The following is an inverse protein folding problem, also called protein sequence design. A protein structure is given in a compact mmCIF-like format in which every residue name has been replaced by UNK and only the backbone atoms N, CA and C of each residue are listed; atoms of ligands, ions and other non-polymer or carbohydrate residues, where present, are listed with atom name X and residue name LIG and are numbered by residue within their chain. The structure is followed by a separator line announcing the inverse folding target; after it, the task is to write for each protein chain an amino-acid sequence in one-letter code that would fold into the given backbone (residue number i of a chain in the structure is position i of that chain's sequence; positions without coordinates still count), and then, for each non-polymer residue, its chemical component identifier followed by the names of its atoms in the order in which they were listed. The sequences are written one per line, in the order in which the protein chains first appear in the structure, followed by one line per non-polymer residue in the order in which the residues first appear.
data_IF_824872554686
#
_entry.id   IF_824872554686
#
_cell.length_a   1.000
_cell.length_b   1.000
_cell.length_c   1.000
_cell.angle_alpha   90.00
_cell.angle_beta   90.00
_cell.angle_gamma   90.00
#
_symmetry.space_group_name_H-M   'P 1'
#
loop_
_entity.id
_entity.type
_entity.pdbx_description
1 polymer ?
#
# COMPACT_ATOMS: atom_id res chain seq x y z
N UNK A 1 25.40 -28.55 1.17
CA UNK A 1 25.73 -28.44 -0.33
C UNK A 1 24.97 -28.88 -0.94
N UNK A 2 23.87 -28.37 -0.66
CA UNK A 2 22.64 -28.22 -2.21
C UNK A 2 22.79 -27.36 -3.08
N UNK A 3 23.84 -27.85 -4.07
CA UNK A 3 23.84 -26.49 -5.13
C UNK A 3 22.23 -27.05 -6.06
N UNK A 4 21.74 -25.78 -5.33
CA UNK A 4 20.21 -24.82 -6.19
C UNK A 4 21.07 -24.77 -7.62
N UNK A 5 21.34 -25.53 -8.50
CA UNK A 5 21.05 -25.16 -10.16
C UNK A 5 19.93 -24.39 -10.31
N UNK A 6 20.26 -22.81 -10.68
CA UNK A 6 19.52 -22.27 -11.42
C UNK A 6 18.47 -22.76 -12.83
N UNK A 7 17.51 -23.40 -12.33
CA UNK A 7 17.12 -24.33 -13.69
C UNK A 7 16.64 -23.53 -14.84
N UNK A 8 17.70 -23.54 -15.94
CA UNK A 8 17.26 -23.25 -17.26
C UNK A 8 15.91 -23.69 -17.50
N UNK A 9 14.87 -23.79 -17.92
CA UNK A 9 14.06 -23.96 -18.95
C UNK A 9 14.83 -25.47 -19.60
N UNK A 10 14.23 -26.82 -19.21
CA UNK A 10 14.61 -28.25 -19.71
C UNK A 10 14.21 -28.81 -20.52
N UNK A 11 13.80 -28.68 -21.79
CA UNK A 11 12.93 -29.28 -22.93
C UNK A 11 13.39 -30.66 -23.00
N UNK A 12 12.58 -31.62 -23.10
CA UNK A 12 12.47 -32.82 -23.61
C UNK A 12 12.56 -32.99 -24.54
N UNK A 13 13.83 -33.72 -25.22
CA UNK A 13 13.89 -34.64 -26.45
C UNK A 13 13.02 -35.25 -27.57
N UNK A 14 12.61 -34.19 -28.24
CA UNK A 14 11.14 -34.52 -28.92
C UNK A 14 10.84 -33.73 -29.61
N UNK A 15 9.50 -33.92 -30.29
CA UNK A 15 8.76 -32.68 -30.86
C UNK A 15 7.39 -32.63 -30.17
N UNK A 16 7.19 -33.11 -28.82
CA UNK A 16 6.52 -33.06 -27.99
C UNK A 16 7.09 -32.35 -26.70
N UNK A 17 6.27 -31.44 -25.99
CA UNK A 17 6.67 -30.52 -24.62
C UNK A 17 6.15 -31.61 -23.86
N UNK A 18 7.23 -32.56 -22.93
CA UNK A 18 6.85 -33.05 -21.50
C UNK A 18 6.46 -32.50 -20.46
N UNK A 19 7.67 -31.48 -20.45
CA UNK A 19 7.56 -30.26 -19.29
C UNK A 19 8.07 -29.19 -19.28
N UNK A 20 7.93 -28.34 -19.03
CA UNK A 20 8.46 -27.09 -19.44
C UNK A 20 8.86 -26.24 -17.61
N UNK A 21 9.77 -26.25 -17.52
CA UNK A 21 10.38 -25.69 -16.12
C UNK A 21 10.23 -24.09 -16.20
N UNK A 22 9.37 -23.08 -15.74
CA UNK A 22 9.62 -21.77 -15.77
C UNK A 22 10.19 -21.52 -14.70
N UNK A 23 11.47 -20.78 -14.55
CA UNK A 23 11.76 -20.22 -13.04
C UNK A 23 11.19 -19.40 -12.15
N UNK A 24 10.88 -20.55 -10.92
CA UNK A 24 9.75 -20.54 -9.82
C UNK A 24 8.47 -20.94 -9.74
N UNK A 25 8.64 -22.18 -11.01
CA UNK A 25 7.47 -23.14 -10.79
C UNK A 25 8.32 -24.46 -10.38
N UNK A 26 7.77 -25.48 -9.46
CA UNK A 26 8.02 -26.61 -9.35
C UNK A 26 8.52 -27.88 -9.94
N UNK A 27 9.32 -28.62 -10.11
CA UNK A 27 9.58 -29.84 -11.40
C UNK A 27 8.43 -30.57 -11.63
N UNK A 28 6.92 -30.42 -10.94
CA UNK A 28 5.98 -31.49 -11.55
C UNK A 28 5.28 -30.54 -11.95
N UNK A 29 5.21 -29.38 -12.60
CA UNK A 29 4.14 -28.65 -13.24
C UNK A 29 3.70 -29.11 -14.49
N UNK A 30 2.48 -30.14 -14.65
CA UNK A 30 2.89 -30.80 -16.27
C UNK A 30 1.97 -29.85 -16.73
N UNK A 31 2.62 -29.73 -18.12
CA UNK A 31 2.00 -28.92 -18.72
C UNK A 31 1.25 -29.79 -19.88
N UNK A 32 0.24 -29.32 -20.33
CA UNK A 32 -0.68 -30.40 -21.35
C UNK A 32 0.21 -30.42 -22.64
N UNK A 33 0.21 -31.80 -22.69
CA UNK A 33 0.90 -31.70 -24.46
C UNK A 33 0.36 -30.73 -25.44
N UNK A 34 1.58 -29.81 -25.83
CA UNK A 34 0.53 -29.14 -26.93
C UNK A 34 1.86 -29.64 -28.19
N UNK A 35 1.37 -29.95 -29.25
CA UNK A 35 2.29 -30.44 -30.23
C UNK A 35 2.04 -29.82 -31.06
N UNK A 36 3.07 -28.75 -31.42
CA UNK A 36 3.68 -27.64 -32.52
C UNK A 36 3.56 -26.00 -32.41
N UNK A 37 4.16 -25.84 -30.40
CA UNK A 37 4.96 -24.56 -30.09
C UNK A 37 6.14 -25.41 -29.63
N UNK A 38 7.64 -24.79 -30.02
CA UNK A 38 8.61 -24.58 -29.56
C UNK A 38 8.98 -24.02 -27.86
N UNK A 39 9.40 -25.09 -26.92
CA UNK A 39 9.46 -24.67 -25.57
C UNK A 39 10.17 -23.13 -25.92
N UNK A 40 11.29 -23.18 -26.69
CA UNK A 40 12.56 -22.19 -26.32
C UNK A 40 11.49 -20.93 -26.92
N UNK A 41 10.17 -21.05 -27.76
CA UNK A 41 9.42 -19.27 -28.02
C UNK A 41 8.51 -18.98 -26.90
N UNK A 42 8.47 -19.91 -26.24
CA UNK A 42 7.40 -19.69 -24.13
C UNK A 42 8.45 -18.51 -23.79
N UNK A 43 8.35 -17.06 -24.07
CA UNK A 43 9.46 -16.66 -23.07
C UNK A 43 8.30 -15.27 -22.34
N UNK A 44 6.92 -15.82 -22.23
CA UNK A 44 5.93 -14.85 -21.96
C UNK A 44 4.71 -15.60 -20.71
N UNK A 45 4.39 -14.99 -19.54
CA UNK A 45 3.03 -14.84 -18.63
C UNK A 45 1.72 -14.39 -19.16
N UNK A 46 0.71 -14.81 -19.25
CA UNK A 46 -0.57 -14.12 -19.48
C UNK A 46 -0.66 -14.59 -18.28
N UNK A 47 -1.33 -13.46 -17.17
CA UNK A 47 -1.87 -13.93 -15.93
C UNK A 47 -3.34 -13.49 -15.86
N UNK A 48 -4.00 -13.92 -15.35
CA UNK A 48 -5.58 -13.60 -15.25
C UNK A 48 -6.04 -13.66 -13.67
N UNK A 49 -6.89 -12.30 -13.26
CA UNK A 49 -7.25 -12.33 -12.05
C UNK A 49 -8.37 -11.77 -11.82
N UNK A 50 -9.51 -12.57 -10.90
CA UNK A 50 -10.66 -12.55 -11.04
C UNK A 50 -11.17 -12.19 -9.91
N UNK A 51 -12.02 -11.06 -9.07
CA UNK A 51 -12.53 -11.26 -7.41
C UNK A 51 -14.27 -10.52 -8.09
N UNK A 52 -14.54 -11.38 -7.45
CA UNK A 52 -16.15 -11.12 -6.82
C UNK A 52 -15.99 -10.79 -5.41
N UNK A 53 -16.74 -9.74 -4.84
CA UNK A 53 -16.81 -9.57 -3.62
C UNK A 53 -17.89 -9.20 -3.10
N UNK A 54 -18.49 -8.99 -2.13
CA UNK A 54 -20.18 -8.74 -1.92
C UNK A 54 -20.11 -8.41 -0.36
N UNK A 55 -20.09 -7.36 0.56
CA UNK A 55 -20.07 -6.78 2.11
C UNK A 55 -21.71 -6.70 2.18
N UNK A 56 -22.33 -7.34 3.15
CA UNK A 56 -23.60 -6.30 4.07
C UNK A 56 -22.78 -6.28 4.94
N UNK A 57 -23.49 -4.91 5.54
CA UNK A 57 -22.98 -4.30 6.87
C UNK A 57 -24.83 -3.78 7.27
N UNK A 58 -24.53 -4.11 8.99
CA UNK A 58 -25.51 -3.65 9.95
C UNK A 58 -25.08 -2.83 11.35
N UNK A 59 -24.93 -1.49 11.01
CA UNK A 59 -24.80 -0.70 12.46
C UNK A 59 -25.92 -0.13 12.89
N UNK A 60 -25.32 0.55 14.69
CA UNK A 60 -26.25 0.60 15.24
C UNK A 60 -26.03 1.65 16.56
N UNK A 61 -26.31 3.07 16.37
CA UNK A 61 -25.79 3.97 17.86
C UNK A 61 -27.01 4.09 18.47
N UNK A 62 -26.74 4.75 19.61
CA UNK A 62 -27.73 5.45 20.73
C UNK A 62 -26.57 6.89 20.75
N UNK A 63 -27.53 7.96 20.96
CA UNK A 63 -26.56 9.05 21.23
C UNK A 63 -27.48 9.95 22.91
N UNK A 64 -26.81 9.91 23.75
CA UNK A 64 -27.55 10.50 25.09
C UNK A 64 -26.67 11.87 25.48
N UNK A 65 -27.37 12.68 25.70
CA UNK A 65 -26.84 13.89 26.88
C UNK A 65 -27.59 13.32 27.53
N UNK A 66 -26.74 14.25 29.12
CA UNK A 66 -26.62 13.83 30.04
C UNK A 66 -26.01 14.84 31.22
N UNK A 67 -26.17 14.94 32.47
CA UNK A 67 -25.21 15.88 33.47
C UNK A 67 -24.68 14.59 34.33
N UNK A 68 -23.23 14.67 34.40
CA UNK A 68 -22.26 13.95 35.18
C UNK A 68 -21.50 15.38 36.11
N UNK A 69 -21.72 14.43 37.64
CA UNK A 69 -21.85 15.52 38.31
C UNK A 69 -21.82 16.98 38.14
N UNK A 70 -22.81 17.43 37.81
CA UNK A 70 -22.99 18.76 37.20
C UNK A 70 -22.41 19.10 35.71
N UNK A 71 -21.47 17.93 35.04
CA UNK A 71 -21.06 18.86 33.74
C UNK A 71 -22.03 17.94 32.56
N UNK A 72 -21.87 18.71 31.78
CA UNK A 72 -22.58 18.31 30.14
C UNK A 72 -21.79 17.24 29.19
N UNK A 73 -22.92 16.13 29.59
CA UNK A 73 -22.00 15.06 28.09
C UNK A 73 -22.81 14.01 27.98
N UNK A 74 -22.40 14.10 26.64
CA UNK A 74 -22.89 13.32 25.37
C UNK A 74 -22.31 11.75 25.49
N UNK A 75 -22.89 10.85 25.77
CA UNK A 75 -22.73 8.97 25.53
C UNK A 75 -23.57 8.87 24.15
N UNK A 76 -22.38 8.01 23.21
CA UNK A 76 -22.95 7.39 22.24
C UNK A 76 -22.14 5.60 22.64
N UNK A 77 -23.33 4.65 22.50
CA UNK A 77 -22.79 3.51 22.29
C UNK A 77 -22.82 2.87 21.10
N UNK A 78 -22.70 2.10 20.33
CA UNK A 78 -22.97 1.07 19.52
C UNK A 78 -22.57 0.39 19.06
N UNK A 79 -23.19 -0.44 18.20
CA UNK A 79 -23.00 -2.11 17.88
C UNK A 79 -22.38 -2.05 16.23
N UNK A 80 -21.44 -2.64 15.17
CA UNK A 80 -21.54 -3.16 14.42
C UNK A 80 -21.37 -4.29 13.74
N UNK A 81 -22.25 -5.17 12.47
CA UNK A 81 -21.85 -6.47 12.27
C UNK A 81 -22.02 -6.12 10.71
N UNK A 82 -20.48 -6.63 10.53
CA UNK A 82 -20.27 -6.73 8.92
C UNK A 82 -19.54 -8.27 8.57
N UNK A 83 -20.66 -8.59 7.22
CA UNK A 83 -19.86 -10.16 6.81
C UNK A 83 -19.88 -9.51 5.15
N UNK A 84 -18.69 -10.07 4.60
CA UNK A 84 -17.99 -10.37 3.43
C UNK A 84 -18.38 -11.17 2.97
N UNK A 85 -17.64 -11.69 1.33
CA UNK A 85 -17.72 -12.73 0.97
C UNK A 85 -17.52 -12.29 -0.23
N UNK A 86 -15.78 -13.36 -0.81
CA UNK A 86 -14.91 -12.73 -1.33
C UNK A 86 -14.88 -13.99 -2.40
N UNK A 87 -15.02 -14.10 -3.64
CA UNK A 87 -14.48 -15.55 -4.08
C UNK A 87 -13.36 -14.54 -5.44
N UNK A 88 -12.29 -15.39 -4.73
CA UNK A 88 -11.03 -14.93 -5.67
C UNK A 88 -10.45 -16.50 -6.81
N UNK A 89 -9.91 -15.57 -8.24
CA UNK A 89 -9.83 -16.78 -9.11
C UNK A 89 -8.80 -16.30 -9.92
N UNK A 90 -7.42 -16.74 -9.39
CA UNK A 90 -6.57 -16.44 -10.68
C UNK A 90 -5.57 -17.81 -11.29
N UNK A 91 -5.23 -17.34 -12.86
CA UNK A 91 -4.76 -18.28 -13.34
C UNK A 91 -3.96 -17.60 -14.28
N UNK A 92 -2.29 -18.16 -14.40
CA UNK A 92 -1.10 -17.87 -15.26
C UNK A 92 -1.44 -19.17 -16.49
N UNK A 93 -1.43 -18.82 -17.76
CA UNK A 93 -0.99 -19.31 -19.19
C UNK A 93 0.16 -18.60 -19.92
N UNK A 94 1.31 -19.67 -20.05
CA UNK A 94 2.27 -19.63 -20.83
C UNK A 94 1.93 -19.11 -22.55
N UNK A 95 3.01 -18.22 -23.12
CA UNK A 95 2.67 -17.41 -23.82
C UNK A 95 3.83 -17.09 -24.63
N UNK A 96 3.87 -16.72 -25.59
CA UNK A 96 4.78 -15.98 -26.38
C UNK A 96 4.88 -14.54 -26.45
N UNK A 97 5.60 -13.84 -26.21
CA UNK A 97 5.84 -11.98 -26.11
C UNK A 97 6.23 -11.85 -27.86
N UNK A 98 5.12 -10.98 -28.08
CA UNK A 98 4.92 -10.19 -29.76
C UNK A 98 5.94 -9.52 -29.58
N UNK A 99 7.39 -9.81 -30.03
CA UNK A 99 8.51 -9.02 -30.12
C UNK A 99 8.94 -9.03 -31.53
N UNK A 100 8.76 -8.09 -32.20
CA UNK A 100 9.16 -8.14 -33.71
C UNK A 100 10.14 -6.45 -33.41
N UNK A 101 10.02 -5.82 -32.37
CA UNK A 101 11.37 -5.14 -31.54
C UNK A 101 11.26 -4.58 -30.51
N UNK A 102 12.05 -4.51 -29.79
CA UNK A 102 12.19 -4.05 -28.23
C UNK A 102 11.29 -2.50 -27.69
N UNK A 103 10.90 -2.11 -28.98
CA UNK A 103 10.15 -0.99 -28.74
C UNK A 103 8.89 -1.02 -29.16
N UNK A 104 7.67 -2.15 -29.85
CA UNK A 104 6.63 -2.23 -30.44
C UNK A 104 5.90 -3.49 -29.69
N UNK A 105 6.11 -3.96 -28.86
CA UNK A 105 5.05 -5.18 -28.75
C UNK A 105 5.58 -5.07 -27.01
N UNK A 106 4.80 -5.55 -25.75
CA UNK A 106 4.73 -6.21 -24.98
C UNK A 106 4.09 -7.00 -24.76
N UNK A 107 2.89 -7.29 -25.46
CA UNK A 107 1.62 -8.38 -25.73
C UNK A 107 2.15 -10.10 -25.63
N UNK A 108 1.80 -10.24 -24.18
CA UNK A 108 2.47 -11.88 -24.37
C UNK A 108 0.99 -12.38 -25.44
N UNK A 109 1.11 -13.16 -26.15
CA UNK A 109 -0.05 -14.03 -26.66
C UNK A 109 -0.03 -15.28 -26.24
N UNK A 110 -1.23 -15.61 -25.30
CA UNK A 110 -1.29 -16.67 -24.18
C UNK A 110 -1.94 -18.22 -25.25
N UNK A 111 -0.58 -19.18 -24.98
CA UNK A 111 -1.35 -20.53 -25.65
C UNK A 111 -2.31 -21.47 -24.98
N UNK A 112 -3.98 -21.12 -25.97
CA UNK A 112 -5.16 -22.02 -24.89
C UNK A 112 -4.26 -23.46 -24.78
N UNK A 113 -4.74 -23.65 -23.45
CA UNK A 113 -4.52 -24.74 -22.83
C UNK A 113 -3.32 -25.08 -22.16
N UNK A 114 -2.07 -23.62 -22.28
CA UNK A 114 -0.57 -24.06 -21.25
C UNK A 114 -0.99 -23.73 -19.85
N UNK A 115 -1.55 -24.11 -19.22
CA UNK A 115 -1.86 -22.88 -18.10
C UNK A 115 -0.96 -23.76 -16.94
N UNK A 116 0.09 -23.01 -16.02
CA UNK A 116 0.69 -23.29 -14.91
C UNK A 116 -0.10 -23.72 -13.92
N UNK A 117 -0.40 -25.29 -13.69
CA UNK A 117 -1.60 -25.54 -13.15
C UNK A 117 -1.44 -25.16 -11.44
N UNK A 118 0.09 -25.02 -11.12
CA UNK A 118 0.51 -24.63 -9.47
C UNK A 118 0.15 -23.07 -9.08
N UNK A 119 0.39 -22.26 -10.34
CA UNK A 119 0.19 -20.90 -10.01
C UNK A 119 -1.64 -20.62 -10.16
N UNK A 120 -2.43 -21.87 -10.45
CA UNK A 120 -3.71 -21.63 -10.31
C UNK A 120 -4.22 -21.40 -8.56
N UNK A 121 -5.51 -20.67 -8.43
CA UNK A 121 -5.62 -20.01 -7.11
C UNK A 121 -7.20 -19.91 -7.33
N UNK A 122 -8.18 -20.87 -6.50
CA UNK A 122 -9.84 -20.40 -6.35
C UNK A 122 -9.86 -20.33 -4.74
N UNK A 123 -10.27 -19.16 -3.98
CA UNK A 123 -10.47 -19.26 -3.11
C UNK A 123 -11.78 -18.44 -2.39
N UNK A 124 -12.16 -19.22 -1.72
CA UNK A 124 -13.38 -18.83 -1.45
C UNK A 124 -13.32 -18.02 0.11
N UNK A 125 -13.27 -16.79 0.36
CA UNK A 125 -13.46 -16.22 1.82
C UNK A 125 -14.49 -15.84 2.19
N UNK A 126 -15.01 -16.27 3.58
CA UNK A 126 -16.17 -15.81 4.34
C UNK A 126 -15.48 -14.80 5.54
N UNK A 127 -15.73 -13.15 5.43
CA UNK A 127 -15.40 -12.51 6.95
C UNK A 127 -16.63 -12.45 7.15
N UNK A 128 -16.57 -12.18 8.71
CA UNK A 128 -17.41 -11.89 9.51
C UNK A 128 -16.77 -11.00 10.60
N UNK A 129 -17.39 -9.61 11.11
CA UNK A 129 -16.76 -9.05 11.83
C UNK A 129 -17.93 -8.10 12.34
N UNK A 130 -17.50 -8.13 14.23
CA UNK A 130 -18.61 -7.52 14.79
C UNK A 130 -17.88 -6.77 15.74
N UNK A 131 -18.09 -5.47 16.22
CA UNK A 131 -17.74 -4.43 17.31
C UNK A 131 -18.82 -4.19 18.04
N UNK A 132 -18.86 -3.47 19.07
CA UNK A 132 -19.13 -3.02 20.32
C UNK A 132 -18.09 -1.93 20.66
N UNK A 133 -18.96 -0.75 20.66
CA UNK A 133 -18.18 0.55 20.81
C UNK A 133 -18.84 1.70 21.74
N UNK A 134 -18.37 2.84 22.56
CA UNK A 134 -18.14 3.93 23.16
C UNK A 134 -17.95 4.30 23.02
N UNK A 135 -18.30 5.96 22.91
CA UNK A 135 -17.82 7.34 23.41
C UNK A 135 -18.32 8.14 24.40
N UNK A 136 -17.91 8.84 25.23
CA UNK A 136 -18.14 9.29 26.19
C UNK A 136 -17.78 11.29 26.14
N UNK A 137 -18.13 12.77 25.67
CA UNK A 137 -17.68 13.54 25.52
C UNK A 137 -18.39 13.67 26.78
N UNK A 138 -17.71 14.88 27.96
CA UNK A 138 -17.90 15.57 29.16
C UNK A 138 -17.17 16.67 28.81
N UNK A 139 -18.20 18.21 28.96
CA UNK A 139 -17.88 19.51 29.18
C UNK A 139 -17.24 20.08 30.51
N UNK A 140 -15.62 19.57 30.74
CA UNK A 140 -15.13 19.78 32.08
C UNK A 140 -15.31 21.29 32.53
N UNK A 141 -15.34 22.34 31.90
CA UNK A 141 -15.73 23.65 31.53
C UNK A 141 -15.50 24.33 30.36
N UNK A 142 -16.07 25.59 30.25
CA UNK A 142 -16.02 26.28 29.17
C UNK A 142 -15.01 26.13 27.93
N UNK A 143 -13.70 25.70 28.37
CA UNK A 143 -12.74 26.17 27.54
C UNK A 143 -11.92 24.22 27.49
N UNK A 144 -12.34 22.81 28.14
CA UNK A 144 -12.33 21.51 28.29
C UNK A 144 -13.14 20.84 28.25
N UNK A 145 -12.99 19.68 27.23
CA UNK A 145 -13.12 18.86 27.32
C UNK A 145 -12.93 17.76 27.33
N UNK A 146 -13.49 16.53 27.77
CA UNK A 146 -12.85 15.44 27.86
C UNK A 146 -13.46 14.20 27.43
N UNK A 147 -12.44 13.81 26.57
CA UNK A 147 -13.08 12.37 25.77
C UNK A 147 -12.67 10.79 26.12
N UNK A 148 -13.41 9.83 26.48
CA UNK A 148 -13.31 8.79 26.59
C UNK A 148 -13.90 7.67 25.61
N UNK A 149 -13.06 7.05 24.83
CA UNK A 149 -13.66 5.84 24.28
C UNK A 149 -13.26 4.79 24.22
N UNK A 150 -14.15 3.67 23.55
CA UNK A 150 -12.96 2.10 23.65
C UNK A 150 -14.33 1.51 22.51
N UNK A 151 -13.62 0.72 21.76
CA UNK A 151 -13.77 -0.12 20.68
C UNK A 151 -13.56 -2.16 21.36
N UNK A 152 -14.38 -2.44 21.13
CA UNK A 152 -14.12 -4.04 21.37
C UNK A 152 -14.71 -4.87 19.70
N UNK A 153 -13.43 -5.25 19.28
CA UNK A 153 -14.03 -5.69 17.99
C UNK A 153 -13.64 -7.20 17.65
N UNK A 154 -14.59 -8.10 16.99
CA UNK A 154 -13.89 -9.64 17.23
C UNK A 154 -13.85 -9.71 15.72
N UNK A 155 -13.31 -10.23 14.65
CA UNK A 155 -13.30 -10.64 13.73
C UNK A 155 -12.85 -12.65 13.14
N UNK A 156 -13.48 -12.78 11.99
CA UNK A 156 -13.38 -14.20 11.79
C UNK A 156 -13.30 -14.25 10.41
N UNK A 157 -12.09 -15.20 9.67
CA UNK A 157 -12.15 -14.96 8.91
C UNK A 157 -11.72 -16.48 8.43
N UNK A 158 -12.69 -17.11 7.95
CA UNK A 158 -12.41 -18.33 6.66
C UNK A 158 -12.32 -18.49 5.70
N UNK A 159 -11.19 -19.47 5.01
CA UNK A 159 -10.74 -19.45 4.03
C UNK A 159 -10.92 -20.83 3.39
N UNK A 160 -11.62 -21.31 2.20
CA UNK A 160 -11.44 -22.29 1.28
C UNK A 160 -11.10 -22.33 -0.13
N UNK A 161 -10.13 -22.97 0.05
CA UNK A 161 -9.55 -23.44 -1.29
C UNK A 161 -9.96 -24.45 -2.25
N UNK A 162 -10.69 -24.08 -3.43
CA UNK A 162 -11.41 -24.70 -3.91
C UNK A 162 -10.72 -25.82 -5.01
N UNK A 163 -9.29 -26.19 -4.92
CA UNK A 163 -8.42 -27.03 -5.58
C UNK A 163 -8.15 -28.07 -5.02
N UNK A 164 -7.50 -27.57 -3.81
CA UNK A 164 -6.52 -28.47 -3.37
C UNK A 164 -7.36 -28.27 -1.20
N UNK A 165 -7.23 -30.00 -0.57
CA UNK A 165 -7.86 -30.16 0.47
C UNK A 165 -6.53 -30.75 1.42
N UNK A 166 -5.41 -30.50 1.40
CA UNK A 166 -4.22 -30.55 2.09
C UNK A 166 -3.29 -29.95 2.97
N UNK A 167 -2.32 -30.85 2.56
CA UNK A 167 -0.98 -29.82 3.16
C UNK A 167 -0.31 -28.63 1.95
N UNK A 168 -0.36 -27.82 1.95
CA UNK A 168 -0.05 -26.80 1.18
C UNK A 168 -1.70 -25.91 0.62
N UNK A 169 -2.55 -26.47 1.06
CA UNK A 169 -4.06 -25.73 0.56
C UNK A 169 -4.08 -24.28 1.42
N UNK A 170 -5.05 -23.40 1.05
CA UNK A 170 -5.40 -22.01 1.28
C UNK A 170 -6.66 -22.19 1.70
N UNK A 171 -6.82 -23.08 2.75
CA UNK A 171 -7.57 -23.64 4.24
C UNK A 171 -7.21 -22.65 5.21
N UNK A 172 -7.99 -21.78 5.95
CA UNK A 172 -7.82 -21.28 7.47
C UNK A 172 -9.02 -20.95 7.82
N UNK A 173 -8.92 -20.76 9.15
CA UNK A 173 -9.93 -20.49 10.34
C UNK A 173 -9.31 -19.43 11.38
N UNK A 174 -9.54 -18.44 10.60
CA UNK A 174 -8.55 -17.03 12.41
C UNK A 174 -9.77 -16.26 12.77
N UNK A 175 -9.28 -16.03 14.16
CA UNK A 175 -9.91 -16.03 14.81
C UNK A 175 -9.13 -14.47 15.56
N UNK A 176 -9.49 -12.87 15.53
CA UNK A 176 -9.00 -12.05 16.38
C UNK A 176 -10.38 -11.44 17.14
N UNK A 177 -9.03 -10.95 18.00
CA UNK A 177 -10.29 -9.84 19.26
C UNK A 177 -9.28 -9.44 19.86
N UNK A 178 -9.96 -7.89 19.70
CA UNK A 178 -9.38 -6.48 20.19
C UNK A 178 -9.98 -5.53 21.20
N UNK A 179 -9.24 -5.28 22.14
CA UNK A 179 -10.30 -3.80 22.91
C UNK A 179 -9.13 -2.66 22.57
N UNK A 180 -9.94 -1.69 21.86
CA UNK A 180 -9.15 -0.55 21.08
C UNK A 180 -9.74 0.69 22.41
N UNK A 181 -8.65 1.31 23.20
CA UNK A 181 -9.09 2.60 24.50
C UNK A 181 -8.53 3.78 23.59
N UNK A 182 -9.27 5.05 24.04
CA UNK A 182 -8.89 6.14 23.41
C UNK A 182 -9.30 6.78 24.79
N UNK A 183 -8.16 8.11 25.15
CA UNK A 183 -8.49 9.24 26.02
C UNK A 183 -8.05 10.37 24.89
N UNK A 184 -9.25 11.33 24.97
CA UNK A 184 -8.71 12.72 24.50
C UNK A 184 -9.11 13.98 25.47
N UNK A 185 -8.57 15.32 25.20
CA UNK A 185 -8.71 16.24 25.73
C UNK A 185 -8.64 17.47 24.93
N UNK A 186 -9.32 17.97 24.19
CA UNK A 186 -10.25 19.28 23.61
C UNK A 186 -10.19 20.45 24.72
N UNK A 187 -9.21 21.33 23.95
CA UNK A 187 -8.95 22.87 24.95
C UNK A 187 -9.33 23.97 23.92
N UNK A 188 -10.08 24.47 24.38
CA UNK A 188 -10.44 26.05 23.84
C UNK A 188 -9.67 26.74 24.08
N UNK A 189 -8.56 27.32 23.32
CA UNK A 189 -7.62 28.47 24.17
C UNK A 189 -8.13 29.58 24.36
N UNK A 190 -8.60 29.89 23.36
CA UNK A 190 -9.80 31.18 22.22
C UNK A 190 -10.66 30.75 21.51
N UNK A 191 -11.70 31.59 20.60
CA UNK A 191 -12.45 31.77 20.01
C UNK A 191 -12.18 31.15 18.51
N UNK A 192 -10.69 31.03 18.24
CA UNK A 192 -10.05 30.84 16.91
C UNK A 192 -9.27 29.70 17.37
N UNK A 193 -8.47 29.59 18.57
CA UNK A 193 -7.40 28.67 18.54
C UNK A 193 -7.91 27.17 19.50
N UNK A 194 -7.45 26.18 19.31
CA UNK A 194 -7.66 24.84 19.59
C UNK A 194 -6.59 23.74 19.86
N UNK A 195 -6.49 23.74 20.83
CA UNK A 195 -5.37 22.19 21.33
C UNK A 195 -6.24 20.72 21.97
N UNK A 196 -5.90 19.90 20.72
CA UNK A 196 -6.45 18.27 20.93
C UNK A 196 -5.38 17.61 21.38
N UNK A 197 -5.65 17.09 22.47
CA UNK A 197 -4.50 16.13 22.98
C UNK A 197 -5.22 14.50 22.59
N UNK A 198 -4.46 13.75 22.23
CA UNK A 198 -5.11 12.14 22.61
C UNK A 198 -4.28 11.17 22.61
N UNK A 199 -4.47 10.02 23.26
CA UNK A 199 -3.85 8.79 23.34
C UNK A 199 -4.75 7.71 22.76
N UNK A 200 -4.65 6.57 22.03
CA UNK A 200 -5.35 5.87 21.45
C UNK A 200 -4.16 4.52 20.97
N UNK A 201 -5.30 3.59 21.26
CA UNK A 201 -4.95 2.36 20.56
C UNK A 201 -6.00 1.66 19.28
N UNK A 202 -4.93 1.52 17.80
CA UNK A 202 -5.87 0.50 16.77
C UNK A 202 -5.63 -1.18 16.43
N UNK A 203 -6.69 -1.22 16.18
CA UNK A 203 -6.14 -2.29 15.46
C UNK A 203 -6.00 -3.22 14.00
N UNK A 204 -5.38 -3.53 13.20
CA UNK A 204 -5.63 -3.99 11.81
C UNK A 204 -5.37 -5.65 12.01
N UNK A 205 -6.34 -6.33 11.61
CA UNK A 205 -5.83 -7.84 10.99
C UNK A 205 -5.65 -8.31 10.18
N UNK A 206 -5.14 -9.47 9.85
CA UNK A 206 -4.20 -9.54 8.57
C UNK A 206 -5.34 -9.70 7.66
N UNK A 207 -5.22 -9.28 6.07
CA UNK A 207 -6.04 -9.67 5.20
C UNK A 207 -5.89 -10.77 4.54
N UNK A 208 -6.69 -11.79 3.83
CA UNK A 208 -6.69 -13.00 3.40
C UNK A 208 -5.40 -13.23 2.29
N UNK A 209 -5.17 -11.85 1.61
CA UNK A 209 -3.82 -12.03 0.90
C UNK A 209 -2.95 -12.53 2.14
N UNK A 210 -2.62 -12.01 2.80
CA UNK A 210 -1.55 -11.93 3.62
C UNK A 210 -1.47 -13.01 4.87
N UNK A 211 -2.80 -13.84 4.54
CA UNK A 211 -2.99 -14.83 5.73
C UNK A 211 -2.54 -16.22 4.54
N UNK A 212 -2.96 -16.31 3.29
CA UNK A 212 -2.45 -17.05 2.50
C UNK A 212 -0.88 -16.95 1.74
N UNK A 213 0.04 -16.17 2.11
CA UNK A 213 1.15 -15.72 1.88
C UNK A 213 1.93 -15.87 2.88
N UNK A 214 2.25 -16.43 4.00
CA UNK A 214 2.87 -16.82 5.30
C UNK A 214 3.84 -17.75 5.92
N UNK A 215 3.93 -18.60 4.46
CA UNK A 215 4.64 -19.78 5.21
C UNK A 215 6.08 -19.37 4.08
N UNK A 216 7.09 -19.92 5.32
CA UNK A 216 8.56 -19.56 4.81
C UNK A 216 8.91 -20.69 4.06
N UNK A 217 8.55 -21.96 4.28
CA UNK A 217 8.90 -23.17 3.55
C UNK A 217 8.17 -23.27 2.39
N UNK A 218 6.89 -22.60 2.17
CA UNK A 218 6.54 -22.16 0.91
C UNK A 218 5.94 -21.10 0.21
N UNK A 219 7.02 -20.32 -0.05
CA UNK A 219 6.85 -18.91 -0.05
C UNK A 219 5.83 -18.36 -1.77
N UNK A 220 4.91 -17.87 -1.70
CA UNK A 220 3.95 -17.24 -2.55
C UNK A 220 4.38 -16.55 -3.65
N UNK A 221 3.88 -16.86 -4.97
CA UNK A 221 4.61 -16.23 -5.88
C UNK A 221 3.66 -15.11 -6.69
N UNK A 222 3.55 -13.80 -6.14
CA UNK A 222 2.62 -12.52 -6.51
C UNK A 222 3.35 -12.63 -7.83
N UNK A 223 1.85 -11.93 -8.73
CA UNK A 223 0.83 -11.70 -8.21
C UNK A 223 -0.69 -12.87 -8.35
N UNK A 224 0.07 -14.22 -8.67
CA UNK A 224 -0.96 -15.37 -8.97
C UNK A 224 -0.82 -16.17 -7.76
N UNK A 225 0.34 -16.73 -7.22
CA UNK A 225 0.83 -17.79 -6.55
C UNK A 225 0.54 -17.16 -5.28
N UNK A 226 -0.48 -18.10 -4.10
CA UNK A 226 -0.91 -17.88 -2.49
C UNK A 226 -0.64 -19.75 -2.61
N UNK A 227 0.05 -19.41 -1.32
CA UNK A 227 0.35 -21.03 -0.94
C UNK A 227 0.49 -21.08 0.97
N UNK A 228 -0.32 -21.70 1.29
CA UNK A 228 -0.52 -22.30 3.06
C UNK A 228 -0.21 -21.07 3.82
N UNK A 229 -0.93 -21.57 4.89
CA UNK A 229 -1.22 -20.42 5.94
C UNK A 229 -0.58 -20.53 7.53
N UNK A 230 0.75 -20.27 7.81
CA UNK A 230 0.84 -19.52 9.01
C UNK A 230 0.14 -18.49 10.01
N UNK A 231 0.44 -18.80 10.92
CA UNK A 231 -0.80 -17.96 11.91
C UNK A 231 0.13 -16.05 11.95
N UNK A 232 -0.29 -15.44 11.22
CA UNK A 232 -0.22 -14.13 11.53
C UNK A 232 -0.88 -13.39 12.36
N UNK A 233 -0.12 -12.97 13.60
CA UNK A 233 -1.01 -12.06 14.34
C UNK A 233 -1.38 -10.40 14.07
N UNK A 234 -2.40 -10.35 14.70
CA UNK A 234 -3.24 -8.76 14.27
C UNK A 234 -1.96 -7.37 14.52
N UNK A 235 -1.70 -6.78 13.77
CA UNK A 235 -1.05 -5.11 14.32
C UNK A 235 -1.83 -5.00 15.25
N UNK A 236 -1.47 -4.55 16.27
CA UNK A 236 -2.04 -3.44 17.37
C UNK A 236 -1.13 -2.22 17.67
N UNK A 237 -1.27 -1.14 17.27
CA UNK A 237 -1.31 0.53 16.99
C UNK A 237 -1.14 1.35 18.35
N UNK A 238 -0.34 2.09 19.13
CA UNK A 238 -0.24 2.76 19.97
C UNK A 238 0.10 3.68 19.43
N UNK A 239 -0.77 5.26 19.60
CA UNK A 239 -1.06 6.37 18.92
C UNK A 239 -0.86 7.85 20.50
N UNK A 240 -0.03 8.40 20.62
CA UNK A 240 -0.02 9.86 21.23
C UNK A 240 -0.04 10.62 20.25
N UNK A 241 -0.87 11.59 20.12
CA UNK A 241 -1.31 12.75 19.04
C UNK A 241 -1.12 13.91 20.08
N UNK A 242 -0.58 15.16 19.16
CA UNK A 242 -1.24 16.43 19.78
C UNK A 242 -1.74 17.52 18.62
N UNK A 243 -3.23 18.01 18.42
CA UNK A 243 -3.10 18.62 17.37
C UNK A 243 -3.49 19.96 17.88
N UNK A 244 -2.77 21.12 16.98
CA UNK A 244 -2.64 22.47 16.93
C UNK A 244 -3.93 23.40 16.68
N UNK A 245 -4.60 23.85 16.41
CA UNK A 245 -5.20 23.96 14.84
C UNK A 245 -5.55 25.85 15.64
N UNK A 246 -4.89 26.95 14.58
CA UNK A 246 -5.60 28.56 15.35
C UNK A 246 -6.13 29.20 13.59
N UNK A 247 -6.59 30.67 14.00
CA UNK A 247 -6.95 31.11 13.09
C UNK A 247 -6.30 32.54 13.62
N UNK A 248 -5.66 33.34 12.52
CA UNK A 248 -4.93 34.78 12.63
C UNK A 248 -5.17 35.37 11.65
N UNK A 249 -6.14 35.96 11.76
CA UNK A 249 -6.96 37.30 10.89
C UNK A 249 -7.25 35.98 9.93
N UNK A 250 -7.15 36.36 9.04
CA UNK A 250 -7.19 35.30 7.59
C UNK A 250 -6.23 34.29 7.47
N UNK A 251 -5.17 34.06 8.25
CA UNK A 251 -4.74 32.52 7.86
C UNK A 251 -5.14 31.32 9.11
N UNK A 252 -4.97 30.25 8.33
CA UNK A 252 -5.54 29.16 8.91
C UNK A 252 -4.21 28.12 9.03
N UNK A 253 -3.86 28.54 10.40
CA UNK A 253 -2.56 27.30 10.98
C UNK A 253 -2.95 26.00 11.70
N UNK A 254 -2.14 24.90 10.94
CA UNK A 254 -2.27 23.56 11.90
C UNK A 254 -1.10 23.27 12.04
N UNK A 255 -1.52 22.64 13.19
CA UNK A 255 0.39 21.66 13.82
C UNK A 255 -0.35 20.33 14.53
N UNK A 256 0.34 19.25 13.49
CA UNK A 256 0.03 18.03 14.02
C UNK A 256 1.37 17.46 14.83
N UNK A 257 1.78 16.68 15.71
CA UNK A 257 2.75 16.11 16.28
C UNK A 257 2.29 14.34 17.04
N UNK A 258 2.93 13.48 16.22
CA UNK A 258 2.43 12.16 16.44
C UNK A 258 3.35 11.09 17.07
N UNK A 259 3.46 10.59 17.85
CA UNK A 259 4.39 9.06 17.78
C UNK A 259 3.00 7.64 17.78
N UNK A 260 4.06 6.85 16.85
CA UNK A 260 2.60 6.02 17.15
C UNK A 260 4.01 4.55 17.38
N UNK A 261 3.44 3.75 18.16
CA UNK A 261 4.11 1.99 17.52
C UNK A 261 3.19 1.01 17.43
N UNK A 262 3.03 0.49 16.83
CA UNK A 262 2.77 -0.80 16.16
C UNK A 262 3.35 -1.81 16.06
N UNK A 263 2.50 -2.92 17.35
CA UNK A 263 2.95 -4.58 17.48
C UNK A 263 2.61 -5.38 16.41
N UNK A 264 3.46 -6.46 16.07
CA UNK A 264 3.23 -7.17 15.62
C UNK A 264 3.00 -6.80 13.56
N UNK A 265 3.95 -5.71 13.75
CA UNK A 265 3.36 -5.24 12.31
C UNK A 265 4.06 -5.89 11.14
N UNK A 266 3.05 -5.87 10.04
CA UNK A 266 2.98 -7.37 8.84
C UNK A 266 3.75 -6.15 7.87
N UNK A 267 4.64 -6.98 7.27
CA UNK A 267 5.92 -6.60 6.00
C UNK A 267 6.04 -8.01 5.51
N UNK A 268 6.43 -7.86 3.97
CA UNK A 268 6.59 -8.62 3.23
C UNK A 268 8.10 -9.19 3.27
N UNK A 269 8.39 -10.34 3.26
CA UNK A 269 9.51 -10.30 2.98
C UNK A 269 9.80 -11.58 2.19
N UNK A 270 10.98 -11.01 1.26
CA UNK A 270 11.41 -11.96 -0.10
C UNK A 270 11.93 -13.19 0.26
N UNK A 271 11.89 -14.59 -1.11
CA UNK A 271 12.30 -15.88 -0.29
C UNK A 271 12.68 -16.10 -2.30
N UNK A 272 13.72 -17.03 -2.03
CA UNK A 272 14.55 -17.92 -3.11
C UNK A 272 14.88 -16.92 -4.11
N UNK A 273 15.30 -16.99 -4.83
CA UNK A 273 15.74 -16.62 -6.25
C UNK A 273 15.10 -15.45 -6.70
N UNK A 274 13.61 -15.37 -7.02
CA UNK A 274 12.95 -14.82 -8.10
C UNK A 274 11.96 -13.78 -7.44
N UNK A 275 12.60 -12.41 -7.37
CA UNK A 275 11.88 -11.29 -6.99
C UNK A 275 10.16 -10.79 -6.40
N UNK A 276 9.58 -12.06 -7.38
CA UNK A 276 8.36 -12.32 -7.33
C UNK A 276 7.81 -13.18 -5.64
N UNK A 277 8.87 -14.10 -5.34
CA UNK A 277 8.66 -14.64 -4.55
C UNK A 277 8.93 -14.25 -3.32
N UNK A 278 7.73 -14.73 -2.01
CA UNK A 278 7.83 -13.91 -0.63
C UNK A 278 6.52 -14.37 0.15
N UNK A 279 7.21 -14.02 1.24
CA UNK A 279 5.86 -14.81 2.25
C UNK A 279 5.84 -13.32 3.52
N UNK A 280 4.63 -13.26 4.18
CA UNK A 280 4.40 -11.98 5.24
C UNK A 280 4.17 -12.55 6.75
N UNK A 281 5.52 -11.69 6.93
CA UNK A 281 5.91 -12.07 8.66
C UNK A 281 5.23 -10.78 9.42
N UNK A 282 4.79 -11.01 10.80
CA UNK A 282 5.06 -10.25 11.82
C UNK A 282 6.42 -9.69 12.07
N UNK A 283 6.66 -8.19 12.67
CA UNK A 283 7.97 -7.55 12.72
C UNK A 283 7.58 -7.23 14.32
N UNK A 284 8.06 -7.83 15.61
CA UNK A 284 7.93 -7.43 17.08
C UNK A 284 7.28 -6.03 17.12
N UNK A 285 7.95 -4.79 16.78
CA UNK A 285 7.90 -3.51 16.32
C UNK A 285 8.49 -2.57 15.37
N UNK A 286 7.24 -1.99 14.99
CA UNK A 286 7.67 -0.77 14.23
C UNK A 286 7.04 0.63 14.84
N UNK A 287 8.32 2.12 14.72
CA UNK A 287 7.52 3.37 15.23
C UNK A 287 7.23 3.93 13.62
N UNK A 288 6.53 5.01 13.93
CA UNK A 288 5.98 6.25 12.96
C UNK A 288 6.26 7.25 14.10
N UNK A 289 6.84 8.43 13.67
CA UNK A 289 6.30 9.57 14.19
C UNK A 289 6.79 10.55 13.86
N UNK A 290 6.19 11.82 13.90
CA UNK A 290 6.29 12.94 12.87
C UNK A 290 5.12 14.20 13.32
N UNK A 291 5.76 15.09 12.17
CA UNK A 291 5.18 16.36 12.79
C UNK A 291 4.66 16.89 10.95
N UNK A 292 3.40 17.09 10.96
CA UNK A 292 2.32 17.71 9.80
C UNK A 292 2.06 19.33 10.62
N UNK A 293 2.20 19.82 9.20
CA UNK A 293 2.14 21.56 9.52
C UNK A 293 1.52 21.65 8.19
N UNK A 294 0.48 22.71 8.48
CA UNK A 294 -0.69 23.44 7.13
C UNK A 294 -0.55 24.72 7.69
N UNK A 295 -0.35 25.78 6.60
CA UNK A 295 -0.47 26.84 6.69
C UNK A 295 -1.30 27.37 5.01
N UNK A 296 -2.91 27.40 5.45
CA UNK A 296 -3.46 28.56 4.15
C UNK A 296 -4.02 29.79 4.67
N UNK A 297 -4.25 30.38 3.40
CA UNK A 297 -4.86 31.42 2.84
C UNK A 297 -5.56 32.16 2.06
N UNK A 298 -6.22 33.04 2.61
CA UNK A 298 -7.00 34.12 1.00
C UNK A 298 -6.66 35.54 1.50
N UNK A 299 -5.42 36.47 0.65
CA UNK A 299 -5.38 37.55 0.52
C UNK A 299 -5.69 37.85 -0.63
N UNK A 300 -6.92 39.03 -1.06
CA UNK A 300 -7.37 39.38 -1.94
C UNK A 300 -8.05 38.23 -2.99
N UNK A 301 -7.03 38.33 -4.35
CA UNK A 301 -7.77 37.30 -5.13
C UNK A 301 -6.55 35.88 -5.10
N UNK A 302 -5.68 36.03 -4.27
CA UNK A 302 -4.71 34.35 -4.34
C UNK A 302 -5.00 33.88 -2.94
N UNK A 303 -5.28 32.60 -3.11
CA UNK A 303 -5.65 31.68 -2.36
C UNK A 303 -4.16 31.35 -2.01
N UNK A 304 -3.04 30.62 -1.26
CA UNK A 304 -2.29 29.48 -1.23
C UNK A 304 -2.74 28.43 0.23
N UNK A 305 -2.20 27.95 0.43
CA UNK A 305 -1.75 26.53 1.12
C UNK A 305 -0.51 25.90 1.08
N UNK A 306 0.42 25.65 2.24
CA UNK A 306 1.60 24.98 2.56
C UNK A 306 1.51 24.13 2.94
N UNK A 307 1.46 22.37 2.89
CA UNK A 307 1.41 21.41 3.71
C UNK A 307 3.17 21.22 4.09
N UNK A 308 3.48 20.98 4.83
CA UNK A 308 4.81 19.80 5.05
C UNK A 308 4.44 18.80 6.07
N UNK A 309 5.06 17.57 5.78
CA UNK A 309 5.02 16.16 6.54
C UNK A 309 6.63 16.21 6.68
N UNK A 310 6.89 15.86 7.95
CA UNK A 310 7.95 15.36 8.39
C UNK A 310 7.65 14.07 9.01
N UNK A 311 7.55 12.80 8.81
CA UNK A 311 7.62 11.18 8.84
C UNK A 311 9.12 10.54 9.07
N UNK A 312 9.29 10.33 10.27
CA UNK A 312 10.25 8.73 10.70
C UNK A 312 9.74 7.67 11.13
N UNK A 313 9.85 7.24 10.05
CA UNK A 313 9.10 5.50 10.50
C UNK A 313 10.39 4.30 10.14
N UNK A 314 10.70 3.84 11.43
CA UNK A 314 12.00 2.71 11.70
C UNK A 314 11.03 1.32 12.01
N UNK A 315 11.92 0.48 11.77
CA UNK A 315 12.09 -1.22 12.59
C UNK A 315 12.66 -0.54 14.44
N UNK A 316 12.12 -0.92 14.66
CA UNK A 316 12.80 -1.04 16.40
C UNK A 316 12.17 -2.84 17.13
N UNK A 317 12.39 -3.53 16.43
CA UNK A 317 13.14 -5.01 16.43
C UNK A 317 13.99 -5.60 15.39
N UNK A 318 15.64 -6.70 16.14
CA UNK A 318 16.02 -6.91 15.12
C UNK A 318 15.61 -8.51 14.06
N UNK A 319 15.21 -8.85 13.08
CA UNK A 319 15.31 -9.53 12.22
C UNK A 319 16.07 -9.42 11.21
N UNK A 320 16.04 -10.66 10.83
CA UNK A 320 16.89 -11.02 9.02
C UNK A 320 15.73 -11.05 8.31
N UNK A 321 16.22 -9.83 7.33
CA UNK A 321 15.74 -9.65 6.31
C UNK A 321 16.15 -10.39 5.03
N UNK A 322 15.22 -11.04 4.18
CA UNK A 322 15.79 -11.80 2.95
C UNK A 322 15.84 -10.74 1.79
N UNK A 323 16.62 -10.55 1.06
CA UNK A 323 17.21 -9.44 -0.35
C UNK A 323 17.85 -10.18 -1.20
N UNK A 324 17.75 -11.26 -2.12
CA UNK A 324 18.58 -12.12 -3.20
C UNK A 324 19.48 -11.00 -3.67
N UNK A 325 18.93 -9.61 -4.08
CA UNK A 325 19.69 -8.63 -5.14
C UNK A 325 20.30 -7.62 -4.12
N UNK A 326 20.17 -7.87 -3.06
CA UNK A 326 20.67 -6.77 -2.07
C UNK A 326 22.31 -6.67 -2.78
N UNK A 327 22.71 -5.56 -3.33
CA UNK A 327 24.32 -5.62 -3.19
C UNK A 327 24.86 -5.55 -2.30
N UNK A 328 24.71 -5.73 -0.81
CA UNK A 328 25.51 -5.83 0.36
C UNK A 328 25.34 -7.35 1.02
N UNK A 329 24.47 -8.26 -0.04
CA UNK A 329 24.06 -9.93 -0.06
C UNK A 329 23.14 -9.92 0.26
N UNK A 330 22.35 -11.32 0.42
CA UNK A 330 21.02 -11.62 0.78
C UNK A 330 20.33 -11.57 2.11
N UNK A 331 21.17 -11.88 3.10
CA UNK A 331 20.69 -11.96 4.67
C UNK A 331 21.45 -10.86 4.85
N UNK A 332 20.24 -9.58 5.05
CA UNK A 332 20.94 -8.31 5.73
C UNK A 332 20.11 -8.48 7.13
N UNK A 333 20.81 -8.61 8.07
CA UNK A 333 20.39 -8.29 9.51
C UNK A 333 20.31 -6.54 9.96
N UNK A 334 18.42 -6.57 10.05
CA UNK A 334 17.63 -4.97 10.03
C UNK A 334 17.92 -4.58 12.27
N UNK A 335 18.06 -3.75 12.39
CA UNK A 335 18.28 -3.11 14.00
C UNK A 335 17.02 -2.06 14.05
N UNK A 336 16.70 -2.29 15.66
CA UNK A 336 16.08 -1.17 15.98
C UNK A 336 17.12 0.30 15.42
N UNK A 337 16.25 1.13 14.50
CA UNK A 337 16.18 2.64 14.17
C UNK A 337 16.56 2.74 12.48
N UNK A 338 16.96 1.55 11.77
CA UNK A 338 16.26 1.72 10.86
C UNK A 338 15.59 1.92 10.15
N UNK A 339 15.31 2.60 8.93
CA UNK A 339 14.22 3.30 8.04
C UNK A 339 13.27 2.14 7.63
N UNK A 340 12.47 2.24 7.52
CA UNK A 340 10.74 1.68 6.75
C UNK A 340 11.23 1.61 5.34
N UNK A 341 11.58 0.95 4.50
CA UNK A 341 11.35 1.54 2.82
C UNK A 341 10.85 1.99 2.45
N UNK A 342 10.97 3.12 0.88
CA UNK A 342 9.48 3.32 0.28
C UNK A 342 9.42 4.57 1.31
N UNK A 343 9.69 5.22 2.20
CA UNK A 343 8.82 6.38 2.56
C UNK A 343 9.68 7.34 2.41
N UNK A 344 9.77 8.91 2.65
CA UNK A 344 10.26 9.73 2.02
C UNK A 344 10.31 10.61 3.91
N UNK A 345 11.09 11.02 4.11
CA UNK A 345 11.40 11.72 5.23
C UNK A 345 10.18 12.98 5.78
N UNK A 346 10.58 13.76 4.67
CA UNK A 346 10.14 15.18 4.31
C UNK A 346 9.27 15.29 3.00
N UNK A 347 7.93 15.58 3.26
CA UNK A 347 6.90 15.64 1.85
C UNK A 347 6.42 17.11 1.90
N UNK A 348 7.21 18.25 1.09
CA UNK A 348 6.28 19.56 1.08
C UNK A 348 5.38 19.48 -0.21
N UNK A 349 4.56 19.97 0.18
CA UNK A 349 2.87 20.58 -1.16
C UNK A 349 2.99 21.94 -0.82
N UNK A 350 3.10 23.28 -1.91
CA UNK A 350 2.84 24.44 -1.59
C UNK A 350 1.65 24.51 -2.94
N UNK A 351 0.14 25.03 -2.75
CA UNK A 351 -0.42 25.33 -3.87
C UNK A 351 -0.66 26.79 -3.46
N UNK A 352 -0.94 27.21 -4.86
CA UNK A 352 -1.38 28.62 -4.65
C UNK A 352 -2.35 29.17 -5.85
N UNK A 353 -3.37 29.66 -5.96
CA UNK A 353 -4.46 30.09 -6.43
C UNK A 353 -4.82 31.54 -6.96
N UNK A 354 -4.57 32.25 -7.75
CA UNK A 354 -5.07 33.65 -8.45
C UNK A 354 -6.26 33.61 -8.98
N UNK A 355 -7.18 34.19 -8.38
CA UNK A 355 -8.44 34.61 -9.29
C UNK A 355 -7.77 35.72 -10.21
N UNK A 356 -7.55 35.60 -11.43
CA UNK A 356 -7.58 36.86 -12.25
C UNK A 356 -9.05 37.65 -12.41
N UNK A 357 -9.74 36.99 -12.48
CA UNK A 357 -11.51 37.53 -12.64
C UNK A 357 -12.11 36.76 -12.40
N UNK A 358 -13.72 36.81 -11.81
CA UNK A 358 -14.55 36.39 -11.60
C UNK A 358 -15.04 35.14 -12.30
N UNK A 359 -14.31 35.16 -13.55
CA UNK A 359 -14.28 34.21 -14.77
C UNK A 359 -13.23 33.16 -15.23
N UNK A 360 -11.83 33.79 -14.53
CA UNK A 360 -10.39 33.15 -14.75
C UNK A 360 -9.63 32.81 -13.67
N UNK A 361 -8.89 32.12 -13.23
CA UNK A 361 -8.12 31.67 -12.70
C UNK A 361 -7.11 30.57 -13.25
N UNK A 362 -5.58 31.11 -12.22
CA UNK A 362 -4.59 30.73 -12.29
C UNK A 362 -4.03 30.55 -11.22
N UNK A 363 -3.22 28.95 -11.30
CA UNK A 363 -3.09 28.14 -10.27
C UNK A 363 -1.50 27.87 -10.40
N UNK A 364 -0.59 27.47 -9.31
CA UNK A 364 0.49 26.37 -9.63
C UNK A 364 0.46 25.64 -8.25
N UNK A 365 1.00 24.54 -8.19
CA UNK A 365 0.97 23.52 -7.48
C UNK A 365 2.88 22.97 -7.13
N UNK A 366 3.55 23.02 -6.34
CA UNK A 366 4.88 22.79 -5.59
C UNK A 366 5.04 21.03 -4.99
N UNK A 367 5.18 20.13 -5.46
CA UNK A 367 5.36 19.08 -5.12
C UNK A 367 7.23 18.64 -4.76
N UNK A 368 7.68 18.75 -2.99
CA UNK A 368 8.97 17.94 -3.08
C UNK A 368 8.76 16.66 -1.89
N UNK A 369 9.99 15.71 -2.12
CA UNK A 369 9.75 14.53 -1.62
C UNK A 369 11.61 14.70 -1.22
N UNK A 370 11.86 14.44 -0.02
CA UNK A 370 12.77 13.97 -0.33
C UNK A 370 13.52 12.23 -0.76
N UNK A 371 14.78 11.99 -0.67
CA UNK A 371 15.09 10.56 -1.05
C UNK A 371 14.58 9.57 0.23
N UNK A 372 14.35 8.13 -0.24
CA UNK A 372 13.65 6.99 -0.02
C UNK A 372 14.76 5.66 0.13
N UNK A 373 14.85 4.72 0.74
CA UNK A 373 15.55 3.55 0.54
C UNK A 373 14.56 2.46 -0.50
N UNK A 374 15.17 1.92 -1.32
CA UNK A 374 14.63 0.99 -2.16
C UNK A 374 14.45 -0.42 -0.99
N UNK A 375 13.03 -0.58 -1.56
CA UNK A 375 12.75 -2.00 -0.73
C UNK A 375 13.15 -3.45 -0.98
N UNK A 376 13.92 -4.11 -0.52
CA UNK A 376 14.85 -4.97 -0.15
C UNK A 376 16.51 -4.19 0.59
N UNK A 377 16.47 -3.08 0.82
CA UNK A 377 17.04 -2.53 1.68
C UNK A 377 16.61 -2.16 2.78
N UNK A 378 15.83 -3.16 3.78
CA UNK A 378 15.68 -2.80 5.38
C UNK A 378 16.56 -2.80 6.13
N UNK A 379 17.63 -2.77 6.45
CA UNK A 379 19.05 -2.83 6.83
C UNK A 379 19.73 -1.14 6.67
N UNK A 380 19.26 -0.52 5.44
CA UNK A 380 19.57 0.87 5.11
C UNK A 380 21.03 0.81 4.77
N UNK A 381 21.80 -0.14 4.22
CA UNK A 381 23.00 0.24 4.28
C UNK A 381 23.70 0.27 2.53
N UNK A 382 22.32 0.99 1.40
CA UNK A 382 22.68 1.09 0.23
C UNK A 382 22.11 2.98 -0.12
N UNK A 383 22.44 2.87 -1.47
CA UNK A 383 22.32 4.51 -1.91
C UNK A 383 20.68 4.47 -1.69
N UNK A 384 20.14 5.79 -1.75
CA UNK A 384 18.49 5.65 -2.18
C UNK A 384 18.07 6.43 -2.88
N UNK A 385 16.90 6.29 -3.38
CA UNK A 385 16.00 6.45 -4.65
C UNK A 385 16.29 8.30 -4.04
N UNK A 386 16.88 8.91 -5.24
CA UNK A 386 16.73 10.50 -4.96
C UNK A 386 15.39 11.20 -4.90
N UNK A 387 15.54 12.41 -4.31
CA UNK A 387 14.34 12.85 -3.72
C UNK A 387 13.95 13.91 -5.26
N UNK A 388 12.52 14.74 -5.10
CA UNK A 388 12.84 15.38 -6.39
C UNK A 388 11.66 16.50 -5.72
N UNK A 389 11.62 17.33 -6.71
CA UNK A 389 10.56 18.55 -6.95
C UNK A 389 10.12 18.74 -8.21
N UNK A 390 8.86 18.76 -8.18
CA UNK A 390 8.05 18.62 -9.14
C UNK A 390 7.14 20.68 -9.29
N UNK A 391 6.75 20.79 -10.38
CA UNK A 391 5.91 22.08 -10.38
C UNK A 391 4.69 21.59 -11.61
N UNK A 392 3.45 21.84 -11.13
CA UNK A 392 2.27 21.53 -11.95
C UNK A 392 1.58 23.61 -11.76
N UNK A 393 0.92 23.65 -13.14
CA UNK A 393 0.28 24.75 -13.24
C UNK A 393 -1.16 24.62 -14.30
N UNK A 394 -2.34 25.10 -13.40
CA UNK A 394 -3.16 24.82 -14.27
C UNK A 394 -4.57 26.16 -14.50
N UNK A 395 -5.12 26.28 -15.48
CA UNK A 395 -5.74 27.78 -15.80
C UNK A 395 -7.17 27.07 -15.94
N UNK A 396 -8.09 27.90 -15.48
CA UNK A 396 -9.73 27.93 -16.16
C UNK A 396 -10.20 29.05 -16.05
N UNK A 397 -11.02 28.58 -17.20
CA UNK A 397 -12.39 29.60 -17.42
C UNK A 397 -13.91 29.46 -17.34
N UNK A 398 -14.60 30.48 -17.06
CA UNK A 398 -15.94 30.20 -17.12
C UNK A 398 -16.27 30.98 -18.04
N UNK A 399 -16.62 30.72 -19.26
CA UNK A 399 -17.53 30.97 -20.71
C UNK A 399 -18.97 31.95 -19.84
N UNK A 400 -19.23 30.61 -19.41
CA UNK A 400 -20.90 31.16 -18.98
C UNK A 400 -21.20 30.45 -17.85
N UNK A 401 -22.15 30.01 -17.30
CA UNK A 401 -22.92 29.32 -16.43
C UNK A 401 -22.97 28.16 -16.37
N UNK A 402 -23.43 27.73 -18.06
CA UNK A 402 -22.89 26.10 -18.74
C UNK A 402 -21.54 25.56 -18.51
N UNK A 403 -21.23 26.45 -19.48
CA UNK A 403 -19.62 26.14 -19.69
C UNK A 403 -18.18 26.56 -18.80
N UNK A 404 -17.67 25.86 -18.54
CA UNK A 404 -15.98 25.96 -18.17
C UNK A 404 -15.14 24.95 -18.42
N UNK A 405 -13.79 26.01 -18.93
CA UNK A 405 -12.60 24.97 -19.43
C UNK A 405 -11.70 25.20 -18.39
N UNK A 406 -10.72 24.05 -18.41
CA UNK A 406 -9.71 23.92 -17.59
C UNK A 406 -8.76 23.46 -18.35
N UNK A 407 -7.30 24.02 -17.89
CA UNK A 407 -6.05 23.14 -18.66
C UNK A 407 -5.29 23.26 -17.45
N UNK A 408 -4.87 22.00 -17.48
CA UNK A 408 -3.54 21.40 -16.38
C UNK A 408 -1.95 20.67 -17.52
N UNK A 409 -1.04 21.41 -16.33
CA UNK A 409 -0.02 20.68 -17.15
C UNK A 409 0.90 20.46 -16.32
N UNK A 410 0.83 19.39 -15.82
CA UNK A 410 1.53 18.05 -14.57
C UNK A 410 3.29 18.18 -15.31
N UNK A 411 4.35 18.58 -13.98
CA UNK A 411 5.31 18.24 -14.37
C UNK A 411 5.71 19.47 -15.10
N UNK A 412 5.82 20.47 -15.25
CA UNK A 412 6.13 21.85 -16.32
C UNK A 412 7.06 21.26 -16.85
N UNK A 413 8.44 21.21 -16.03
CA UNK A 413 9.57 21.27 -16.45
C UNK A 413 10.31 19.90 -16.88
N UNK A 414 9.16 19.14 -16.75
CA UNK A 414 9.96 17.70 -17.61
C UNK A 414 10.59 16.98 -16.65
N UNK A 415 11.00 17.10 -15.74
CA UNK A 415 11.84 16.48 -14.75
C UNK A 415 11.48 14.84 -14.73
N UNK A 416 12.56 14.07 -14.91
CA UNK A 416 12.60 12.50 -14.60
C UNK A 416 12.39 12.42 -13.45
N UNK A 417 12.25 11.81 -12.67
CA UNK A 417 12.17 11.22 -11.25
C UNK A 417 11.41 9.93 -11.02
N UNK A 418 12.07 9.58 -9.82
CA UNK A 418 10.63 8.07 -9.48
C UNK A 418 9.90 8.66 -8.43
N UNK A 419 9.19 7.24 -8.16
CA UNK A 419 8.61 7.38 -7.04
C UNK A 419 8.75 6.16 -6.10
N UNK A 420 9.48 4.80 -6.55
CA UNK A 420 9.40 3.52 -5.99
C UNK A 420 10.47 3.19 -6.93
N UNK A 421 11.04 2.41 -5.97
CA UNK A 421 12.28 1.33 -6.22
C UNK A 421 12.17 0.09 -5.55
N UNK A 422 12.57 -0.90 -5.86
CA UNK A 422 13.05 -2.31 -4.97
C UNK A 422 14.21 -2.71 -5.87
N UNK A 423 14.96 -3.71 -5.08
CA UNK A 423 15.53 -4.70 -5.75
C UNK A 423 15.24 -5.75 -6.61
N UNK A 424 15.49 -6.21 -7.77
CA UNK A 424 15.18 -7.67 -8.55
C UNK A 424 16.99 -8.03 -9.18
N UNK A 425 16.16 -9.11 -9.87
CA UNK A 425 17.06 -9.52 -11.54
C UNK A 425 17.25 -9.02 -12.46
N UNK A 426 18.19 -7.61 -12.32
CA UNK A 426 17.94 -6.91 -14.34
C UNK A 426 18.46 -7.50 -15.07
N UNK A 427 19.70 -8.46 -14.72
CA UNK A 427 20.52 -8.84 -15.95
C UNK A 427 19.66 -10.04 -16.83
N UNK A 428 18.92 -10.91 -15.87
CA UNK A 428 18.71 -12.07 -16.00
C UNK A 428 16.99 -11.78 -17.09
N UNK A 429 16.45 -10.48 -16.54
CA UNK A 429 15.18 -10.41 -17.49
C UNK A 429 15.54 -9.60 -18.57
N UNK A 430 16.63 -8.64 -18.42
CA UNK A 430 16.51 -7.64 -19.77
C UNK A 430 18.11 -8.13 -20.64
N UNK A 431 18.61 -8.92 -20.07
CA UNK A 431 20.42 -9.89 -20.86
C UNK A 431 19.71 -9.56 -22.53
N UNK A 432 18.84 -10.07 -22.79
CA UNK A 432 18.41 -10.18 -24.43
C UNK A 432 18.46 -8.86 -24.99
N UNK A 433 17.75 -8.04 -24.19
CA UNK A 433 17.25 -6.87 -24.58
C UNK A 433 18.22 -5.96 -24.23
N UNK A 434 18.90 -5.62 -23.53
CA UNK A 434 20.21 -4.68 -22.95
C UNK A 434 21.28 -5.63 -22.56
N UNK A 435 22.47 -6.37 -22.95
CA UNK A 435 23.41 -7.21 -22.79
C UNK A 435 24.52 -6.59 -22.24
N UNK A 436 23.89 -5.21 -21.70
CA UNK A 436 25.12 -4.18 -20.81
C UNK A 436 24.33 -3.80 -19.49
N UNK A 437 22.92 -4.31 -18.91
CA UNK A 437 22.52 -4.61 -17.96
C UNK A 437 23.37 -4.49 -16.63
N UNK A 438 23.61 -3.34 -16.27
CA UNK A 438 24.49 -4.26 -14.57
C UNK A 438 23.68 -3.48 -13.36
N UNK A 439 23.12 -4.35 -12.41
CA UNK A 439 22.37 -3.65 -11.30
C UNK A 439 21.66 -3.96 -11.11
N UNK A 440 20.96 -4.33 -9.48
CA UNK A 440 19.73 -4.88 -9.07
C UNK A 440 18.77 -4.49 -8.88
N UNK A 441 18.74 -2.75 -9.36
CA UNK A 441 17.58 -1.45 -9.45
C UNK A 441 16.64 -1.36 -9.92
N UNK A 442 15.01 -1.83 -9.80
CA UNK A 442 14.53 -1.18 -10.19
C UNK A 442 13.37 -0.17 -9.80
N UNK A 443 13.61 0.65 -10.57
CA UNK A 443 12.79 2.15 -10.37
C UNK A 443 11.07 2.25 -11.08
N UNK A 444 10.18 2.82 -10.12
CA UNK A 444 9.05 3.33 -11.05
C UNK A 444 9.76 4.15 -11.76
N UNK A 445 9.49 4.61 -13.09
CA UNK A 445 9.43 6.05 -13.44
C UNK A 445 8.03 7.22 -12.89
N UNK A 446 8.42 7.94 -12.73
CA UNK A 446 7.24 8.92 -12.41
C UNK A 446 6.74 9.27 -13.74
N UNK A 447 5.76 10.12 -13.60
CA UNK A 447 4.21 10.47 -14.80
C UNK A 447 5.75 12.04 -15.46
N UNK A 448 5.83 11.63 -16.84
CA UNK A 448 6.49 13.19 -17.52
C UNK A 448 5.18 13.82 -17.75
N UNK A 449 5.90 15.14 -18.64
CA UNK A 449 4.89 16.50 -18.84
C UNK A 449 4.04 16.29 -19.49
N UNK A 450 2.55 16.24 -18.65
CA UNK A 450 1.48 15.86 -18.96
C UNK A 450 0.41 17.19 -19.15
N UNK A 451 -0.21 17.28 -20.62
CA UNK A 451 -1.32 18.41 -20.65
C UNK A 451 -2.69 17.78 -20.58
N UNK A 452 -3.22 18.30 -19.95
CA UNK A 452 -5.06 18.06 -20.25
C UNK A 452 -5.84 19.15 -19.70
N UNK A 453 -6.56 18.73 -21.04
CA UNK A 453 -7.76 19.98 -20.86
C UNK A 453 -9.10 19.09 -20.89
N UNK A 454 -9.77 19.93 -19.87
CA UNK A 454 -10.95 19.31 -19.39
C UNK A 454 -12.60 20.65 -20.08
N UNK A 455 -13.32 20.29 -20.42
CA UNK A 455 -14.61 20.88 -20.70
C UNK A 455 -15.77 20.65 -19.27
N UNK A 456 -16.44 20.86 -18.66
CA UNK A 456 -17.35 20.74 -18.27
C UNK A 456 -18.56 21.79 -18.48
N UNK A 457 -19.41 21.11 -18.55
CA UNK A 457 -21.00 21.86 -19.02
C UNK A 457 -21.97 21.28 -17.87
N UNK A 458 -22.75 22.41 -17.24
CA UNK A 458 -23.53 21.96 -16.37
C UNK A 458 -24.65 22.07 -16.89
N UNK A 459 -26.00 21.51 -17.24
CA UNK A 459 -27.80 21.81 -17.67
C UNK A 459 -27.98 21.95 -16.10
#
# INVERSE_FOLDING_TARGET
DDDDDDDVPVVGEGDDIEAVEFIGFDDDTALAEISDVDADELDGTYNTGRTDAKATGLSFQLAKQYALSGFSSELIVGASYTKGDVNYAADTTFGILENESAQDSRTVLPIDGLMAQEARVRLDVDTTAWSLFFMNSTQLSSAVSLNLGGRFNRDHIVMEDLIDDGEGSLDGNHRFTQFNPAVGVDITIDEQSQLNLAISQSSRTPSPAELSCADEDDPCRLPNGFVADPPLDQVVTQTIEANYTTRIDNVDLMLNVFHSRSKDDIIFQQAGSVASRGYFINVDETQRQGVEFSVGSTWEKLTYRLNYNYLNATYESTFTSFSPFNPQGPDRVVTPGDKIPGQPEHLVKLYADYALSDKARLGAEVISASSQYFRGDEANENEKIDGYVIANVYASYRFNDTFTASLRVNNVFDKDYETFGTYGEADEVLEDIYPDVEGAEFVGPAQPRMVSVNLKARF
#
